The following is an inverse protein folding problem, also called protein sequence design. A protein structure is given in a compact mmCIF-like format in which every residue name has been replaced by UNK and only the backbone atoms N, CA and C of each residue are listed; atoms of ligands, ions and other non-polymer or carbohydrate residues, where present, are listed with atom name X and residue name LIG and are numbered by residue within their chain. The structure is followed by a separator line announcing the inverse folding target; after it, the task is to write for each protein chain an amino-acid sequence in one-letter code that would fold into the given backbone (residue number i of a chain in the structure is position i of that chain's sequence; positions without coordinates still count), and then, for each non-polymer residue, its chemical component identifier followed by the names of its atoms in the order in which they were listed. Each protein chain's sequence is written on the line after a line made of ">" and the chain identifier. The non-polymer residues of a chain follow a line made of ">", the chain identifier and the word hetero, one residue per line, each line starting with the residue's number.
data_IF_792321632733
#
_entry.id   IF_792321632733
#
_cell.length_a   1.000
_cell.length_b   1.000
_cell.length_c   1.000
_cell.angle_alpha   90.00
_cell.angle_beta   90.00
_cell.angle_gamma   90.00
#
_symmetry.space_group_name_H-M   'P 1'
#
loop_
_entity.id
_entity.type
_entity.pdbx_description
1 polymer ?
#
# COMPACT_ATOMS: atom_id res chain seq x y z
N UNK A 1 15.53 -6.33 24.40
CA UNK A 1 15.68 -5.58 23.31
C UNK A 1 14.79 -5.21 22.13
N UNK A 2 13.53 -6.11 22.15
CA UNK A 2 12.67 -5.91 21.14
C UNK A 2 11.41 -4.71 21.52
N UNK A 3 11.38 -4.62 22.78
CA UNK A 3 10.86 -3.09 23.50
C UNK A 3 11.63 -1.96 23.33
N UNK A 4 12.56 -1.75 23.46
CA UNK A 4 14.11 -0.43 22.85
C UNK A 4 13.75 -0.23 21.75
N UNK A 5 13.27 -0.80 20.21
CA UNK A 5 13.03 -0.54 19.03
C UNK A 5 11.97 0.02 18.70
N UNK A 6 10.55 -0.41 19.71
CA UNK A 6 9.40 0.12 19.54
C UNK A 6 9.54 1.82 20.14
N UNK A 7 10.37 2.13 21.12
CA UNK A 7 10.24 3.51 21.67
C UNK A 7 11.09 4.29 20.83
N UNK A 8 12.17 3.83 19.69
CA UNK A 8 13.34 5.00 18.82
C UNK A 8 12.30 5.28 17.83
N UNK A 9 11.14 5.01 17.46
CA UNK A 9 10.17 5.22 16.30
C UNK A 9 9.51 6.86 16.25
N UNK A 10 9.42 7.12 17.25
CA UNK A 10 8.42 8.81 17.14
C UNK A 10 9.18 9.61 17.21
N UNK A 11 10.02 9.79 15.90
CA UNK A 11 10.76 10.84 15.31
C UNK A 11 10.04 11.11 13.96
N UNK A 12 9.77 12.59 13.70
CA UNK A 12 9.52 12.94 12.47
C UNK A 12 8.36 12.70 11.65
N UNK A 13 7.03 13.17 12.59
CA UNK A 13 5.95 13.61 11.96
C UNK A 13 4.94 14.19 12.92
N UNK A 14 4.76 15.34 12.39
CA UNK A 14 4.13 17.01 13.47
C UNK A 14 3.00 16.81 13.57
N UNK A 15 2.41 15.63 14.05
CA UNK A 15 0.87 15.57 14.16
C UNK A 15 0.68 14.51 14.94
N UNK A 16 -0.15 14.54 15.86
CA UNK A 16 -0.42 13.33 16.98
C UNK A 16 -1.42 12.13 16.06
N UNK A 17 -0.98 11.17 16.04
CA UNK A 17 -1.02 10.10 15.42
C UNK A 17 -2.78 9.62 15.58
N UNK A 18 -3.55 9.91 14.20
CA UNK A 18 -5.08 9.93 14.17
C UNK A 18 -5.24 8.41 14.17
N UNK A 19 -5.55 7.88 15.31
CA UNK A 19 -5.83 6.57 15.21
C UNK A 19 -7.30 6.02 14.79
N UNK A 20 -8.00 7.17 14.77
CA UNK A 20 -9.79 6.70 14.22
C UNK A 20 -9.47 7.13 12.24
N UNK A 21 -8.75 7.92 12.15
CA UNK A 21 -8.62 8.08 10.44
C UNK A 21 -7.95 6.73 10.15
N UNK A 22 -6.34 5.71 11.20
CA UNK A 22 -6.37 4.46 10.41
C UNK A 22 -7.13 3.41 10.30
N UNK A 23 -7.84 3.51 11.35
CA UNK A 23 -8.91 2.21 11.65
C UNK A 23 -10.21 2.55 10.33
N UNK A 24 -10.70 3.77 10.02
CA UNK A 24 -10.99 4.35 8.92
C UNK A 24 -10.46 3.81 7.79
N UNK A 25 -9.67 3.91 7.26
CA UNK A 25 -8.43 3.62 6.33
C UNK A 25 -8.56 1.85 6.07
N UNK A 26 -8.16 0.68 7.04
CA UNK A 26 -8.33 -0.35 7.44
C UNK A 26 -9.53 -1.13 6.95
N UNK A 27 -10.67 -0.31 7.49
CA UNK A 27 -12.22 -0.95 7.21
C UNK A 27 -12.30 -0.36 5.39
N UNK A 28 -12.20 0.57 5.27
CA UNK A 28 -12.21 0.92 3.51
C UNK A 28 -11.41 -0.18 2.52
N UNK A 29 -9.57 -0.29 3.44
CA UNK A 29 -9.12 -1.45 2.34
C UNK A 29 -9.76 -2.39 2.26
N UNK A 30 -10.36 -3.29 3.32
CA UNK A 30 -11.05 -4.68 3.69
C UNK A 30 -12.17 -4.27 2.82
N UNK A 31 -13.08 -3.55 2.63
CA UNK A 31 -14.02 -3.23 2.21
C UNK A 31 -13.92 -3.52 0.41
N UNK A 32 -12.70 -2.98 0.35
CA UNK A 32 -12.02 -2.78 -1.43
C UNK A 32 -11.83 -3.96 -1.76
N UNK A 33 -11.14 -4.71 -1.19
CA UNK A 33 -10.46 -6.11 -1.59
C UNK A 33 -11.68 -6.78 -1.66
N UNK A 34 -12.58 -6.81 -0.52
CA UNK A 34 -13.80 -7.68 -0.32
C UNK A 34 -14.72 -7.61 -2.16
N UNK A 35 -14.86 -6.26 -2.41
CA UNK A 35 -15.74 -6.05 -3.60
C UNK A 35 -15.06 -6.19 -4.59
N UNK A 36 -13.69 -5.87 -4.61
CA UNK A 36 -13.06 -6.11 -5.81
C UNK A 36 -12.74 -7.42 -6.09
N UNK A 37 -12.69 -8.87 -5.11
CA UNK A 37 -12.78 -9.81 -5.87
C UNK A 37 -14.11 -10.63 -6.22
N UNK A 38 -14.96 -9.72 -5.40
CA UNK A 38 -16.39 -9.92 -5.87
C UNK A 38 -16.09 -10.02 -7.33
N UNK A 39 -16.38 -9.10 -7.81
CA UNK A 39 -16.36 -8.15 -8.77
C UNK A 39 -15.80 -8.57 -10.16
N UNK A 40 -14.16 -8.91 -9.85
CA UNK A 40 -13.65 -9.32 -10.49
C UNK A 40 -13.73 -10.86 -11.19
N UNK A 41 -14.37 -11.75 -9.72
CA UNK A 41 -14.73 -12.92 -10.54
C UNK A 41 -16.21 -13.29 -11.40
N UNK A 42 -17.00 -11.94 -11.34
CA UNK A 42 -17.39 -11.42 -11.87
C UNK A 42 -17.88 -11.40 -13.19
N UNK A 43 -16.46 -10.12 -13.17
CA UNK A 43 -16.45 -10.32 -14.89
C UNK A 43 -15.03 -10.81 -15.43
N UNK A 44 -14.76 -12.11 -14.86
CA UNK A 44 -13.89 -13.34 -15.63
C UNK A 44 -12.09 -12.27 -15.46
N UNK A 45 -12.29 -11.45 -14.55
CA UNK A 45 -10.49 -10.22 -14.21
C UNK A 45 -9.91 -11.33 -13.89
N UNK A 46 -10.23 -12.31 -13.28
CA UNK A 46 -9.27 -12.79 -11.91
C UNK A 46 -7.84 -12.70 -11.81
N UNK A 47 -7.62 -12.95 -13.21
CA UNK A 47 -6.14 -12.50 -13.68
C UNK A 47 -5.39 -11.40 -13.43
N UNK A 48 -6.26 -10.81 -13.01
CA UNK A 48 -5.48 -9.27 -12.33
C UNK A 48 -5.35 -8.95 -10.95
N UNK A 49 -5.96 -10.34 -10.37
CA UNK A 49 -6.01 -10.00 -9.22
C UNK A 49 -4.70 -9.09 -7.77
N UNK A 50 -3.82 -9.69 -8.60
CA UNK A 50 -2.44 -9.44 -7.84
C UNK A 50 -2.49 -7.87 -7.99
N UNK A 51 -2.74 -7.15 -9.39
CA UNK A 51 -2.69 -5.74 -9.63
C UNK A 51 -3.79 -5.08 -9.25
N UNK A 52 -4.67 -5.50 -8.74
CA UNK A 52 -5.85 -4.93 -8.11
C UNK A 52 -5.48 -4.10 -6.92
N UNK A 53 -4.81 -5.68 -6.00
CA UNK A 53 -4.37 -5.76 -4.80
C UNK A 53 -3.59 -4.70 -4.18
N UNK A 54 -2.36 -4.58 -5.34
CA UNK A 54 -1.45 -3.82 -5.39
C UNK A 54 -1.74 -2.12 -5.37
N UNK A 55 -2.98 -1.74 -6.51
CA UNK A 55 -3.71 -0.79 -6.35
C UNK A 55 -4.68 -0.09 -4.84
N UNK A 56 -5.24 -1.35 -4.48
CA UNK A 56 -5.96 -1.10 -3.43
C UNK A 56 -5.18 -0.72 -2.06
N UNK A 57 -4.04 -1.39 -2.00
CA UNK A 57 -2.68 -1.30 -1.13
C UNK A 57 -2.31 -0.37 -1.08
N UNK A 58 -1.99 0.25 -2.15
CA UNK A 58 -1.12 1.54 -2.65
C UNK A 58 -2.67 2.96 -2.09
N UNK A 59 -3.68 3.35 -2.59
CA UNK A 59 -4.49 3.61 -1.95
C UNK A 59 -4.80 3.84 -0.70
N UNK A 60 -3.98 2.73 0.35
CA UNK A 60 -4.51 2.81 1.74
C UNK A 60 -3.51 3.59 2.20
N UNK A 61 -2.42 3.64 1.78
CA UNK A 61 -1.21 4.47 1.95
C UNK A 61 -2.12 5.84 2.30
N UNK A 62 -2.88 6.62 1.32
CA UNK A 62 -3.09 7.55 1.52
C UNK A 62 -3.98 7.64 2.88
N UNK A 63 -4.60 6.73 3.54
CA UNK A 63 -5.04 7.00 4.48
C UNK A 63 -3.98 7.10 5.99
N UNK A 64 -2.82 6.68 5.61
CA UNK A 64 -1.43 6.46 6.53
C UNK A 64 -1.35 7.84 6.25
N UNK A 65 -1.02 8.33 5.30
CA UNK A 65 -0.45 9.84 4.93
C UNK A 65 -1.60 10.67 6.11
N UNK A 66 -2.90 10.35 5.78
CA UNK A 66 -4.06 11.00 6.49
C UNK A 66 -3.99 11.02 8.85
N UNK A 67 -3.42 9.81 8.76
CA UNK A 67 -3.19 9.42 9.98
C UNK A 67 -2.10 9.91 10.54
N UNK A 68 -1.05 9.41 9.98
CA UNK A 68 0.18 9.92 10.49
C UNK A 68 1.13 11.34 10.52
N UNK A 69 0.08 12.22 9.08
CA UNK A 69 0.85 13.29 8.83
C UNK A 69 2.30 13.31 8.12
N UNK A 70 2.78 12.14 7.57
CA UNK A 70 3.92 11.69 6.98
C UNK A 70 3.85 12.21 5.74
N UNK A 71 4.50 13.12 4.77
CA UNK A 71 4.09 13.16 3.26
C UNK A 71 4.89 12.06 2.39
N UNK A 72 5.72 11.04 3.10
CA UNK A 72 6.29 9.79 2.30
C UNK A 72 5.32 8.93 2.18
N UNK A 73 4.26 9.00 2.45
CA UNK A 73 3.15 7.36 2.51
C UNK A 73 2.32 7.77 0.84
N UNK A 74 1.93 9.06 0.74
CA UNK A 74 1.86 9.85 -0.59
C UNK A 74 2.50 9.58 -1.48
N UNK A 75 4.24 9.63 -1.48
CA UNK A 75 5.05 8.62 -2.44
C UNK A 75 4.90 7.21 -2.47
N UNK A 76 4.95 6.08 -1.60
CA UNK A 76 4.60 5.16 -1.23
C UNK A 76 3.30 5.26 -2.22
N UNK A 77 1.85 5.21 -1.28
CA UNK A 77 0.98 5.28 -2.49
C UNK A 77 0.62 5.44 -4.21
N UNK A 78 1.19 6.55 -4.37
CA UNK A 78 1.55 7.11 -5.39
C UNK A 78 2.51 6.16 -6.56
N UNK A 79 3.80 5.13 -5.95
CA UNK A 79 4.81 4.17 -6.58
C UNK A 79 4.01 2.85 -7.14
N UNK A 80 3.51 2.65 -5.74
CA UNK A 80 2.33 1.49 -5.63
C UNK A 80 1.27 1.62 -6.80
N UNK A 81 0.76 2.28 -6.58
CA UNK A 81 -0.90 2.38 -7.38
C UNK A 81 -0.19 2.35 -9.21
N UNK A 82 0.63 3.35 -9.84
CA UNK A 82 1.55 3.62 -10.93
C UNK A 82 2.06 2.32 -11.19
N UNK A 83 2.40 1.44 -10.48
CA UNK A 83 3.96 -0.01 -10.76
C UNK A 83 2.75 -0.54 -11.01
N UNK A 84 1.28 -1.31 -9.96
CA UNK A 84 0.38 -1.60 -10.41
C UNK A 84 -0.31 -2.02 -11.43
N UNK A 85 -0.93 -0.54 -12.01
CA UNK A 85 -1.22 -0.37 -13.14
C UNK A 85 -0.83 -0.16 -14.57
N UNK A 86 0.40 0.02 -14.45
CA UNK A 86 1.63 0.05 -15.37
C UNK A 86 1.72 -1.51 -15.71
N UNK A 87 2.02 -2.31 -15.04
CA UNK A 87 2.19 -3.83 -14.77
C UNK A 87 1.11 -4.62 -15.60
N UNK A 88 -0.15 -3.91 -15.41
CA UNK A 88 -1.48 -4.66 -16.40
C UNK A 88 -1.45 -4.48 -18.23
N UNK A 89 -0.60 -3.94 -18.15
CA UNK A 89 0.24 -3.60 -19.99
C UNK A 89 1.14 -4.95 -20.42
N UNK A 90 2.04 -5.48 -18.72
CA UNK A 90 2.78 -6.54 -19.50
C UNK A 90 1.95 -8.25 -19.80
N UNK A 91 2.69 -8.95 -20.27
CA UNK A 91 1.96 -10.49 -20.49
C UNK A 91 2.38 -11.09 -19.16
N UNK A 92 1.75 -12.11 -18.75
CA UNK A 92 2.73 -13.32 -17.67
C UNK A 92 2.79 -13.96 -18.39
N UNK A 93 4.19 -14.31 -17.70
CA UNK A 93 4.38 -13.88 -16.09
C UNK A 93 4.86 -12.98 -15.85
N UNK A 94 5.40 -11.59 -16.39
CA UNK A 94 6.29 -10.53 -16.22
C UNK A 94 5.03 -9.49 -15.35
N UNK A 95 4.04 -9.59 -16.04
CA UNK A 95 2.72 -8.88 -14.89
C UNK A 95 2.73 -9.20 -13.30
N UNK A 96 3.24 -10.28 -12.74
CA UNK A 96 2.90 -10.80 -11.88
C UNK A 96 4.03 -10.50 -11.12
N UNK A 97 5.18 -10.85 -12.31
CA UNK A 97 6.77 -10.50 -11.03
C UNK A 97 6.73 -8.82 -10.92
N UNK A 98 6.45 -8.22 -11.95
CA UNK A 98 6.54 -7.08 -11.54
C UNK A 98 5.72 -6.36 -10.28
N UNK A 99 4.15 -6.31 -10.46
CA UNK A 99 3.35 -6.41 -9.52
C UNK A 99 4.13 -6.56 -7.72
N UNK A 100 4.68 -8.16 -8.06
CA UNK A 100 4.87 -8.46 -6.45
C UNK A 100 6.66 -7.73 -6.15
N UNK A 101 7.43 -8.56 -6.95
CA UNK A 101 8.96 -7.55 -6.67
C UNK A 101 8.81 -5.79 -6.53
N UNK A 102 7.73 -5.53 -7.73
CA UNK A 102 8.11 -3.81 -7.42
C UNK A 102 7.44 -3.34 -6.81
N UNK A 103 6.02 -3.89 -5.75
CA UNK A 103 5.60 -3.07 -4.82
C UNK A 103 6.47 -3.83 -3.39
N UNK A 104 7.18 -5.01 -3.25
CA UNK A 104 7.64 -5.29 -2.05
C UNK A 104 9.01 -4.35 -1.95
N UNK A 105 9.71 -3.93 -3.77
CA UNK A 105 10.82 -2.68 -3.72
C UNK A 105 10.27 -1.69 -2.97
N UNK A 106 9.02 -0.56 -3.62
CA UNK A 106 8.60 0.23 -3.06
C UNK A 106 8.41 0.27 -1.54
N UNK A 107 8.09 -0.81 -1.09
CA UNK A 107 7.61 -1.01 0.48
C UNK A 107 9.07 -0.61 0.88
N UNK A 108 10.26 -1.48 0.64
CA UNK A 108 11.65 -1.90 1.06
C UNK A 108 12.31 -0.28 0.97
N UNK A 109 11.91 0.38 0.07
CA UNK A 109 12.65 1.88 0.15
C UNK A 109 11.79 3.06 0.85
N UNK A 110 10.71 2.34 0.86
CA UNK A 110 9.87 3.88 1.81
C UNK A 110 10.27 3.35 3.12
N UNK A 111 10.75 2.12 3.48
CA UNK A 111 10.52 1.71 5.11
C UNK A 111 12.25 1.68 5.56
N UNK A 112 13.51 1.98 4.56
CA UNK A 112 14.12 2.49 4.73
C UNK A 112 15.05 3.29 4.62
N UNK A 113 14.05 4.71 4.25
CA UNK A 113 14.16 5.97 4.65
C UNK A 113 13.04 6.48 5.69
N UNK A 114 13.42 5.34 6.75
CA UNK A 114 13.13 5.99 8.27
C UNK A 114 13.83 5.75 8.95
N UNK A 115 15.23 5.49 8.93
CA UNK A 115 16.92 4.99 9.39
C UNK A 115 17.42 6.39 9.00
N UNK A 116 17.25 7.55 8.67
CA UNK A 116 17.93 8.74 8.78
C UNK A 116 17.09 9.97 8.94
#
# INVERSE_FOLDING_TARGET
>A
MIALLWRAGSGAGSGLFRRQIYYLAVAFEVAAIVAANMLMSRLGLSAYALQLLGVIIGLHFIGLWKASGMARFLGIAAAMTVLSLAACALPVPLRDIATGFGNALVLWIGAARIRR
#
